data_IF_732670564619
#
_entry.id   IF_732670564619
#
_cell.length_a   1.000
_cell.length_b   1.000
_cell.length_c   1.000
_cell.angle_alpha   90.00
_cell.angle_beta   90.00
_cell.angle_gamma   90.00
#
_symmetry.space_group_name_H-M   'P 1'
#
loop_
_entity.id
_entity.type
_entity.pdbx_description
1 polymer ?
#
# COMPACT_ATOMS: atom_id res chain seq x y z
N UNK A 1 12.61 -6.90 18.92
CA UNK A 1 12.43 -7.19 17.90
C UNK A 1 12.56 -8.48 17.04
N UNK A 2 11.49 -8.75 16.13
CA UNK A 2 11.35 -9.93 15.76
C UNK A 2 12.52 -9.79 14.59
N UNK A 3 13.50 -10.20 14.34
CA UNK A 3 14.85 -10.01 13.51
C UNK A 3 14.59 -11.10 11.86
N UNK A 4 13.18 -11.27 12.35
CA UNK A 4 13.17 -12.51 11.25
C UNK A 4 11.33 -12.68 10.81
N UNK A 5 11.02 -12.90 9.52
CA UNK A 5 9.63 -13.08 9.31
C UNK A 5 9.62 -14.82 9.77
N UNK A 6 8.62 -15.31 10.67
CA UNK A 6 8.36 -16.73 10.66
C UNK A 6 7.99 -17.44 9.84
N UNK A 7 8.63 -18.70 9.25
CA UNK A 7 8.46 -19.70 8.64
C UNK A 7 6.56 -19.79 8.28
N UNK A 8 5.99 -20.28 9.28
CA UNK A 8 4.64 -20.65 8.97
C UNK A 8 3.87 -19.14 8.22
N UNK A 9 4.23 -18.25 8.67
CA UNK A 9 4.11 -16.95 7.53
C UNK A 9 4.42 -16.83 6.16
N UNK A 10 5.61 -16.82 5.85
CA UNK A 10 6.11 -17.10 4.47
C UNK A 10 5.08 -18.66 3.67
N UNK A 11 5.29 -19.61 4.40
CA UNK A 11 4.52 -20.29 3.89
C UNK A 11 3.16 -20.00 3.29
N UNK A 12 1.95 -19.68 4.17
CA UNK A 12 0.69 -18.98 4.04
C UNK A 12 1.02 -17.64 3.05
N UNK A 13 1.68 -16.89 3.26
CA UNK A 13 1.30 -16.22 1.92
C UNK A 13 2.16 -16.87 0.48
N UNK A 14 2.91 -17.48 0.51
CA UNK A 14 3.15 -18.51 -0.64
C UNK A 14 2.04 -19.19 -1.53
N UNK A 15 1.35 -19.49 -0.10
CA UNK A 15 -0.13 -20.17 -0.67
C UNK A 15 -1.09 -19.27 -0.74
N UNK A 16 -1.36 -17.57 -0.63
CA UNK A 16 -2.32 -17.07 -0.69
C UNK A 16 -3.45 -17.15 0.17
N UNK A 17 -2.77 -17.56 1.38
CA UNK A 17 -3.96 -17.29 2.74
C UNK A 17 -3.35 -16.81 3.96
N UNK A 18 -2.30 -15.68 3.41
CA UNK A 18 -2.43 -14.62 5.01
C UNK A 18 -3.51 -14.00 5.14
N UNK A 19 -3.11 -14.19 7.08
CA UNK A 19 -4.48 -13.61 7.67
C UNK A 19 -4.27 -12.06 8.27
N UNK A 20 -5.13 -11.58 8.60
CA UNK A 20 -4.72 -10.19 9.55
C UNK A 20 -3.80 -10.34 10.23
N UNK A 21 -3.55 -11.18 11.43
CA UNK A 21 -2.70 -10.96 12.31
C UNK A 21 -1.54 -11.45 11.44
N UNK A 22 -0.92 -11.90 10.47
CA UNK A 22 -0.09 -11.97 9.74
C UNK A 22 0.38 -10.37 9.60
N UNK A 23 -0.45 -9.58 8.85
CA UNK A 23 -0.25 -8.54 8.34
C UNK A 23 0.02 -7.63 9.50
N UNK A 24 -0.61 -7.32 10.75
CA UNK A 24 0.16 -7.03 11.67
C UNK A 24 1.49 -7.16 12.23
N UNK A 25 1.34 -8.55 12.36
CA UNK A 25 3.28 -9.20 12.50
C UNK A 25 4.11 -8.31 11.65
N UNK A 26 4.27 -8.54 10.36
CA UNK A 26 4.75 -7.57 9.20
C UNK A 26 5.09 -6.40 9.46
N UNK A 27 4.37 -6.03 10.25
CA UNK A 27 4.40 -3.91 10.88
C UNK A 27 5.61 -4.27 11.29
N UNK A 28 6.13 -4.89 12.10
CA UNK A 28 7.03 -5.08 13.05
C UNK A 28 8.59 -6.10 12.51
N UNK A 29 8.59 -6.15 11.22
CA UNK A 29 9.55 -6.67 10.45
C UNK A 29 10.32 -5.31 9.95
N UNK A 30 11.62 -5.95 10.13
CA UNK A 30 12.57 -5.13 9.60
C UNK A 30 12.51 -4.34 8.03
N UNK A 31 12.54 -3.08 7.60
CA UNK A 31 12.08 -3.17 6.35
C UNK A 31 12.70 -3.61 5.53
N UNK A 32 13.68 -3.73 5.48
CA UNK A 32 15.11 -4.62 4.64
C UNK A 32 14.44 -6.20 4.50
N UNK A 33 14.37 -6.85 5.24
CA UNK A 33 13.71 -7.99 4.96
C UNK A 33 12.16 -8.36 4.35
N UNK A 34 11.25 -7.57 4.81
CA UNK A 34 9.88 -7.47 4.84
C UNK A 34 10.26 -6.89 2.97
N UNK A 35 10.76 -5.97 2.71
CA UNK A 35 10.90 -5.66 1.44
C UNK A 35 11.66 -6.84 0.75
N UNK A 36 12.95 -7.87 0.98
CA UNK A 36 13.16 -8.50 0.03
C UNK A 36 12.04 -9.84 0.02
N UNK A 37 11.37 -10.07 1.28
CA UNK A 37 10.29 -11.17 0.91
C UNK A 37 9.42 -10.47 -0.17
N UNK A 38 8.78 -9.49 -0.14
CA UNK A 38 8.10 -8.90 -0.71
C UNK A 38 8.15 -8.67 -2.50
N UNK A 39 9.67 -8.45 -2.48
CA UNK A 39 10.03 -8.30 -3.67
C UNK A 39 10.39 -10.36 -4.33
N UNK A 40 10.52 -10.51 -3.83
CA UNK A 40 10.25 -12.89 -4.01
C UNK A 40 9.17 -12.66 -4.40
N UNK A 41 7.95 -12.59 -3.76
CA UNK A 41 6.28 -12.86 -4.24
C UNK A 41 5.95 -12.17 -5.41
N UNK A 42 6.51 -10.49 -5.19
CA UNK A 42 6.37 -9.94 -6.75
C UNK A 42 6.93 -10.71 -7.77
N UNK A 43 8.09 -11.12 -7.71
CA UNK A 43 8.67 -11.55 -8.66
C UNK A 43 8.12 -12.71 -9.18
N UNK A 44 7.81 -14.21 -8.05
CA UNK A 44 7.24 -15.13 -8.78
C UNK A 44 5.51 -14.93 -9.28
N UNK A 45 5.00 -13.77 -8.83
CA UNK A 45 3.77 -13.56 -9.49
C UNK A 45 3.77 -12.86 -10.31
N UNK A 46 4.56 -11.88 -10.93
CA UNK A 46 4.77 -10.98 -12.13
C UNK A 46 5.99 -10.87 -13.28
N UNK A 47 6.73 -11.54 -12.25
CA UNK A 47 8.14 -11.41 -13.10
C UNK A 47 8.97 -9.96 -13.43
N UNK A 48 9.94 -10.12 -13.94
CA UNK A 48 10.29 -8.78 -14.23
C UNK A 48 9.46 -7.11 -15.13
N UNK A 49 8.78 -7.89 -16.01
CA UNK A 49 8.23 -6.75 -17.21
C UNK A 49 6.84 -6.10 -16.09
N UNK A 50 7.86 -4.76 -16.35
CA UNK A 50 6.70 -3.71 -15.14
C UNK A 50 5.64 -3.20 -16.58
N UNK A 51 4.67 -3.14 -16.15
CA UNK A 51 3.31 -2.58 -16.55
C UNK A 51 3.11 -0.99 -16.54
N UNK A 52 2.06 -0.02 -17.42
CA UNK A 52 1.68 0.87 -16.84
C UNK A 52 0.40 1.35 -17.71
N UNK A 53 -0.42 2.13 -17.48
CA UNK A 53 -1.68 2.69 -18.18
C UNK A 53 -1.22 3.78 -18.03
N UNK A 54 -1.51 4.73 -19.68
CA UNK A 54 -1.66 5.99 -20.02
C UNK A 54 -3.28 6.26 -19.67
N UNK A 55 -3.32 6.69 -18.12
CA UNK A 55 -4.78 7.56 -17.87
C UNK A 55 -4.94 9.02 -17.97
N UNK A 56 -6.09 9.42 -18.96
CA UNK A 56 -6.59 10.63 -18.80
C UNK A 56 -7.55 11.26 -17.90
N UNK A 57 -6.97 11.42 -16.29
CA UNK A 57 -8.12 11.81 -15.72
C UNK A 57 -8.49 13.28 -15.62
N UNK A 58 -10.38 13.43 -15.52
CA UNK A 58 -10.67 14.46 -16.48
C UNK A 58 -11.58 15.08 -14.63
N UNK A 59 -10.59 15.91 -14.13
CA UNK A 59 -11.55 17.09 -13.12
C UNK A 59 -12.19 17.81 -13.44
N UNK A 60 -12.84 17.78 -13.60
CA UNK A 60 -13.83 18.89 -14.19
C UNK A 60 -14.26 20.16 -13.71
N UNK A 61 -14.24 19.60 -11.90
CA UNK A 61 -14.15 20.66 -10.52
C UNK A 61 -12.89 20.38 -9.77
N UNK A 62 -12.17 21.71 -8.90
CA UNK A 62 -11.67 21.42 -7.73
C UNK A 62 -12.44 21.95 -6.68
N UNK A 63 -13.45 22.35 -6.63
CA UNK A 63 -14.40 22.60 -5.79
C UNK A 63 -14.75 21.25 -4.84
N UNK A 64 -14.81 21.48 -3.56
CA UNK A 64 -14.79 20.09 -2.65
C UNK A 64 -15.61 20.90 -1.30
N UNK A 65 -16.86 20.73 -0.77
CA UNK A 65 -17.25 20.65 0.41
C UNK A 65 -17.43 19.98 1.42
N UNK A 66 -16.90 18.73 1.24
CA UNK A 66 -16.14 17.83 2.56
C UNK A 66 -15.11 18.33 3.05
N UNK A 67 -14.78 18.24 4.41
CA UNK A 67 -14.27 18.52 5.23
C UNK A 67 -12.71 17.10 5.73
N UNK A 68 -12.56 16.78 5.05
CA UNK A 68 -11.11 15.95 5.37
C UNK A 68 -10.25 16.90 5.02
N UNK A 69 -9.11 16.01 5.60
CA UNK A 69 -7.90 17.02 6.41
C UNK A 69 -6.55 16.47 5.77
N UNK A 70 -6.79 15.56 4.89
CA UNK A 70 -5.88 15.02 4.06
C UNK A 70 -5.79 15.44 2.15
N UNK A 71 -6.77 16.42 2.04
CA UNK A 71 -6.98 16.67 0.77
C UNK A 71 -6.74 18.55 0.67
N UNK A 72 -6.19 18.36 -0.37
CA UNK A 72 -6.16 19.75 -0.90
C UNK A 72 -7.60 20.65 -1.22
N UNK A 73 -8.22 20.12 -1.33
CA UNK A 73 -9.66 20.64 -1.75
C UNK A 73 -10.54 21.28 -1.17
N UNK A 74 -10.19 20.63 0.19
CA UNK A 74 -11.09 21.28 1.17
C UNK A 74 -10.87 22.67 1.08
N UNK A 75 -12.05 23.75 0.81
CA UNK A 75 -11.77 25.13 1.32
C UNK A 75 -11.64 25.39 2.88
N UNK A 76 -10.39 25.89 3.11
CA UNK A 76 -10.61 26.47 4.59
C UNK A 76 -12.18 27.03 4.88
N UNK A 77 -12.64 26.76 5.98
CA UNK A 77 -14.23 27.01 6.21
C UNK A 77 -14.48 28.79 6.22
N UNK A 78 -13.11 29.56 5.93
CA UNK A 78 -12.86 30.91 6.30
C UNK A 78 -12.57 31.59 5.01
N UNK A 79 -12.47 31.19 3.69
CA UNK A 79 -12.12 32.12 2.85
C UNK A 79 -13.70 32.91 2.29
N UNK A 80 -13.42 34.30 2.49
CA UNK A 80 -14.60 35.22 1.78
C UNK A 80 -14.47 35.40 0.34
N UNK A 81 -15.39 35.60 -0.59
CA UNK A 81 -15.41 35.32 -1.63
C UNK A 81 -15.03 37.10 -2.29
#
# INVERSE_FOLDING_TARGET
MNSRIPEDLIERAHRGKTTKEDALLLLEVPPFELFRFADELRDLAAGDTVTYVVNRNINFTSRCTGTVSYTHLTLPTNREV
#
